data_IF_075539488897
#
_entry.id   IF_075539488897
#
_cell.length_a   1.000
_cell.length_b   1.000
_cell.length_c   1.000
_cell.angle_alpha   90.00
_cell.angle_beta   90.00
_cell.angle_gamma   90.00
#
_symmetry.space_group_name_H-M   'P 1'
#
loop_
_entity.id
_entity.type
_entity.pdbx_description
1 polymer ?
#
# COMPACT_ATOMS: atom_id res chain seq x y z
N UNK A 1 -29.33 -17.74 -59.93
CA UNK A 1 -28.98 -16.80 -60.63
C UNK A 1 -27.86 -16.26 -59.54
N UNK A 2 -26.63 -15.74 -59.46
CA UNK A 2 -26.10 -14.52 -60.01
C UNK A 2 -26.11 -13.56 -58.65
N UNK A 3 -25.85 -13.12 -57.95
CA UNK A 3 -24.22 -13.27 -57.52
C UNK A 3 -24.23 -12.07 -55.84
N UNK A 4 -22.86 -11.85 -55.02
CA UNK A 4 -21.37 -11.82 -55.55
C UNK A 4 -20.10 -12.29 -54.27
N UNK A 5 -18.93 -11.93 -54.62
CA UNK A 5 -18.17 -12.13 -53.53
C UNK A 5 -17.87 -10.61 -53.50
N UNK A 6 -17.84 -10.19 -52.00
CA UNK A 6 -16.80 -9.12 -51.76
C UNK A 6 -15.41 -9.66 -50.53
N UNK A 7 -14.48 -9.27 -50.70
CA UNK A 7 -13.66 -9.68 -49.65
C UNK A 7 -12.58 -8.22 -49.23
N UNK A 8 -12.34 -7.87 -48.05
CA UNK A 8 -11.47 -7.40 -47.54
C UNK A 8 -10.59 -7.96 -46.90
N UNK A 9 -8.83 -7.48 -46.72
CA UNK A 9 -8.32 -7.79 -45.92
C UNK A 9 -7.59 -5.90 -46.03
N UNK A 10 -7.20 -5.69 -44.69
CA UNK A 10 -6.21 -4.60 -44.18
C UNK A 10 -6.35 -4.44 -42.42
N UNK A 11 -5.33 -4.75 -42.01
CA UNK A 11 -3.48 -4.77 -41.49
C UNK A 11 -3.92 -3.02 -41.09
N UNK A 12 -2.91 -3.05 -39.78
CA UNK A 12 -2.41 -2.14 -39.12
C UNK A 12 -1.20 -1.97 -39.46
N UNK A 13 -1.01 -0.25 -39.05
CA UNK A 13 0.36 0.30 -38.67
C UNK A 13 0.10 0.33 -37.32
N UNK A 14 1.97 0.41 -36.50
CA UNK A 14 2.39 0.75 -35.43
C UNK A 14 3.60 1.90 -35.59
N UNK A 15 3.60 2.52 -34.10
CA UNK A 15 5.00 3.25 -33.71
C UNK A 15 5.03 4.59 -34.26
N UNK A 16 4.70 5.71 -33.34
CA UNK A 16 5.43 6.74 -33.54
C UNK A 16 7.28 6.49 -32.87
N UNK A 17 8.09 6.80 -33.69
CA UNK A 17 9.49 7.31 -33.16
C UNK A 17 10.01 8.47 -33.95
N UNK A 18 10.77 9.16 -32.78
CA UNK A 18 11.36 10.44 -33.27
C UNK A 18 12.61 10.14 -33.51
N UNK A 19 12.64 11.47 -34.50
CA UNK A 19 13.97 11.22 -35.23
C UNK A 19 13.89 13.15 -35.54
N UNK A 20 15.22 13.80 -35.16
CA UNK A 20 15.32 14.91 -35.19
C UNK A 20 16.45 15.41 -36.42
N UNK A 21 16.18 15.87 -37.36
CA UNK A 21 16.78 16.76 -38.56
C UNK A 21 17.73 18.07 -38.58
N UNK A 22 18.74 18.06 -38.99
CA UNK A 22 19.44 19.01 -39.10
C UNK A 22 19.20 19.92 -39.67
N UNK A 23 19.43 21.47 -39.76
CA UNK A 23 19.51 22.63 -40.54
C UNK A 23 21.10 23.29 -40.19
N UNK A 24 21.61 23.50 -41.38
CA UNK A 24 22.98 24.52 -41.53
C UNK A 24 23.20 25.86 -41.84
N UNK A 25 24.09 26.58 -41.49
CA UNK A 25 24.91 27.94 -41.92
C UNK A 25 24.38 29.05 -41.96
N UNK A 26 25.09 30.09 -42.24
CA UNK A 26 26.61 29.86 -42.03
C UNK A 26 27.44 31.01 -41.14
N UNK A 27 28.58 30.82 -41.03
CA UNK A 27 29.73 31.85 -40.69
C UNK A 27 29.46 33.15 -40.45
N UNK A 28 30.65 34.05 -39.45
CA UNK A 28 31.71 34.05 -39.80
C UNK A 28 33.03 34.24 -38.47
N UNK A 29 34.17 34.43 -38.42
CA UNK A 29 35.49 34.38 -38.68
C UNK A 29 35.78 35.51 -36.73
N UNK A 30 37.27 35.10 -36.63
CA UNK A 30 38.51 35.35 -35.74
C UNK A 30 38.37 35.05 -34.27
N UNK A 31 39.38 34.75 -33.78
CA UNK A 31 41.24 34.73 -34.39
C UNK A 31 42.00 35.09 -33.34
N UNK A 32 42.59 33.77 -33.34
CA UNK A 32 43.67 33.19 -32.51
C UNK A 32 43.81 33.73 -30.96
N UNK A 33 44.75 32.91 -29.93
CA UNK A 33 45.95 32.21 -30.30
C UNK A 33 47.42 31.95 -29.55
N UNK A 34 47.09 30.56 -29.71
CA UNK A 34 48.44 29.57 -28.74
C UNK A 34 48.53 29.70 -27.26
N UNK A 35 49.02 28.54 -26.52
CA UNK A 35 49.28 27.91 -25.40
C UNK A 35 49.74 26.79 -24.99
N UNK A 36 50.34 26.03 -24.72
CA UNK A 36 50.62 24.48 -24.10
C UNK A 36 51.95 24.77 -23.05
N UNK A 37 51.55 24.08 -21.79
CA UNK A 37 52.25 23.59 -21.39
C UNK A 37 51.33 23.42 -19.69
N UNK A 38 51.17 21.78 -19.35
CA UNK A 38 51.99 20.74 -18.76
C UNK A 38 52.76 21.59 -17.45
N UNK A 39 52.12 20.46 -16.43
CA UNK A 39 52.32 19.93 -15.32
C UNK A 39 51.19 19.39 -14.01
N UNK A 40 51.61 18.16 -13.27
CA UNK A 40 50.67 17.46 -12.50
C UNK A 40 52.17 16.92 -11.56
N UNK A 41 52.02 16.62 -10.23
CA UNK A 41 51.58 16.64 -9.04
C UNK A 41 52.35 17.49 -8.11
N UNK A 42 51.67 17.61 -6.56
CA UNK A 42 51.51 16.25 -6.03
C UNK A 42 50.46 15.96 -4.94
N UNK A 43 50.48 15.26 -4.13
CA UNK A 43 49.54 14.76 -2.59
C UNK A 43 50.13 14.92 -1.81
N UNK A 44 49.74 14.98 -0.93
CA UNK A 44 50.31 14.77 0.58
C UNK A 44 49.08 14.09 1.37
N UNK A 45 49.61 13.24 2.53
CA UNK A 45 48.76 12.59 3.42
C UNK A 45 49.40 13.18 4.51
N UNK A 46 48.68 13.17 6.05
CA UNK A 46 49.17 12.63 7.36
C UNK A 46 48.07 12.97 9.00
N UNK A 47 47.56 11.92 9.39
CA UNK A 47 47.83 12.18 11.19
C UNK A 47 47.01 12.75 11.86
N UNK A 48 45.90 12.57 12.43
CA UNK A 48 45.83 11.93 14.03
C UNK A 48 46.21 12.81 15.11
N UNK A 49 45.13 13.40 15.77
CA UNK A 49 45.75 14.15 17.06
C UNK A 49 44.37 13.38 18.39
N UNK A 50 44.63 13.42 19.79
CA UNK A 50 43.66 12.69 20.38
C UNK A 50 44.07 13.42 22.12
N UNK A 51 43.20 13.79 22.72
CA UNK A 51 43.32 14.63 24.33
C UNK A 51 43.09 15.98 24.61
N UNK A 52 42.47 16.49 25.40
CA UNK A 52 41.71 15.85 26.71
C UNK A 52 41.53 17.25 27.46
N UNK A 53 40.60 17.18 28.40
CA UNK A 53 39.79 17.53 29.83
C UNK A 53 40.38 19.08 29.96
N UNK A 54 39.25 19.55 31.20
CA UNK A 54 38.12 19.50 31.68
C UNK A 54 37.84 21.12 31.65
N UNK A 55 37.09 21.65 32.92
CA UNK A 55 36.94 20.79 34.32
C UNK A 55 35.84 22.43 34.65
N UNK A 56 34.62 21.87 35.15
CA UNK A 56 34.31 21.64 36.37
C UNK A 56 34.19 23.02 37.69
N UNK A 57 33.42 23.60 37.96
CA UNK A 57 32.87 24.46 39.22
C UNK A 57 31.44 24.00 39.64
N UNK A 58 31.28 23.73 40.44
CA UNK A 58 29.50 23.21 40.52
C UNK A 58 29.70 23.61 42.00
N UNK A 59 27.95 23.43 42.72
CA UNK A 59 27.27 23.64 43.87
C UNK A 59 26.11 22.94 44.07
N UNK A 60 26.57 21.81 45.36
CA UNK A 60 25.04 21.89 45.82
C UNK A 60 24.14 22.34 46.73
N UNK A 61 22.64 21.98 46.71
CA UNK A 61 22.14 21.79 47.64
C UNK A 61 20.78 20.44 48.32
N UNK A 62 20.94 20.18 49.59
CA UNK A 62 19.70 19.14 49.59
C UNK A 62 18.67 19.72 49.99
N UNK A 63 17.30 18.97 49.92
CA UNK A 63 16.96 17.97 50.87
C UNK A 63 15.45 17.43 50.46
N UNK A 64 15.10 16.23 50.92
CA UNK A 64 13.67 15.66 51.57
C UNK A 64 12.68 15.12 50.70
N UNK A 65 12.10 14.34 50.13
CA UNK A 65 11.39 13.60 49.96
C UNK A 65 9.91 13.45 50.84
N UNK A 66 8.85 13.44 50.60
CA UNK A 66 7.92 12.44 51.14
C UNK A 66 7.75 10.69 50.21
N UNK A 67 7.35 10.07 51.30
CA UNK A 67 6.66 8.61 51.06
C UNK A 67 5.32 8.82 50.81
N UNK A 68 4.70 7.91 49.58
CA UNK A 68 3.19 7.69 49.73
C UNK A 68 3.21 6.43 49.70
N UNK A 69 2.31 5.15 50.26
CA UNK A 69 2.41 4.05 50.43
C UNK A 69 2.08 3.05 49.31
N UNK A 70 2.73 2.14 48.36
CA UNK A 70 2.56 0.92 47.94
C UNK A 70 0.88 0.30 48.60
N UNK A 71 -0.13 -0.46 47.95
CA UNK A 71 -0.44 -1.04 48.28
C UNK A 71 -0.68 -2.48 47.60
N UNK A 72 -0.15 -3.22 48.87
CA UNK A 72 -0.17 -4.75 48.36
C UNK A 72 -1.42 -5.81 49.02
N UNK A 73 -2.07 -5.73 47.58
CA UNK A 73 -3.24 -6.77 47.52
C UNK A 73 -3.03 -8.13 47.96
N UNK A 74 -3.26 -8.67 48.81
CA UNK A 74 -3.09 -10.23 49.02
C UNK A 74 -4.12 -10.94 47.95
N UNK A 75 -3.21 -11.81 47.07
CA UNK A 75 -4.07 -13.04 46.79
C UNK A 75 -4.07 -14.32 47.10
N UNK A 76 -4.84 -14.81 47.77
CA UNK A 76 -5.09 -16.03 48.26
C UNK A 76 -5.06 -17.48 47.47
N UNK A 77 -4.07 -18.14 48.10
CA UNK A 77 -4.13 -19.48 47.29
C UNK A 77 -5.13 -20.45 46.78
N UNK A 78 -5.88 -20.79 45.82
CA UNK A 78 -6.25 -21.68 45.21
C UNK A 78 -5.03 -22.84 44.20
N UNK A 79 -5.35 -24.13 44.58
CA UNK A 79 -4.31 -25.21 44.05
C UNK A 79 -4.40 -25.44 42.44
N UNK A 80 -4.05 -25.56 41.77
CA UNK A 80 -3.55 -26.31 40.77
C UNK A 80 -2.72 -27.80 40.66
N UNK A 81 -3.81 -28.73 40.47
CA UNK A 81 -2.68 -30.18 40.80
C UNK A 81 -3.52 -31.20 38.89
N UNK A 82 -2.67 -31.93 39.26
CA UNK A 82 -2.51 -32.57 37.91
C UNK A 82 -2.88 -34.07 37.67
N UNK A 83 -3.76 -34.42 36.78
CA UNK A 83 -3.97 -35.54 36.32
C UNK A 83 -5.26 -35.80 35.26
N UNK A 84 -5.18 -36.15 34.43
CA UNK A 84 -5.02 -37.53 33.83
C UNK A 84 -5.25 -38.64 33.13
N UNK A 85 -4.65 -39.06 31.83
CA UNK A 85 -5.31 -40.01 31.19
C UNK A 85 -7.14 -40.04 30.73
N UNK A 86 -7.56 -40.46 29.83
CA UNK A 86 -7.10 -41.29 28.89
C UNK A 86 -8.60 -41.29 27.67
N UNK A 87 -7.68 -42.13 26.24
CA UNK A 87 -8.83 -41.78 25.42
C UNK A 87 -9.62 -43.07 25.62
N UNK A 88 -10.96 -43.12 25.08
CA UNK A 88 -11.87 -44.05 23.81
C UNK A 88 -12.59 -44.03 23.16
N UNK A 89 -12.58 -43.73 22.00
CA UNK A 89 -14.12 -44.12 21.30
C UNK A 89 -14.02 -45.36 21.07
N UNK A 90 -15.88 -45.69 21.46
CA UNK A 90 -16.70 -46.81 21.02
C UNK A 90 -16.58 -47.08 19.69
N UNK A 91 -16.55 -48.49 18.79
CA UNK A 91 -17.15 -48.52 17.98
C UNK A 91 -16.99 -49.71 17.53
N UNK A 92 -17.94 -50.82 17.27
CA UNK A 92 -17.98 -52.24 16.63
C UNK A 92 -16.81 -53.42 16.75
N UNK A 93 -17.01 -54.21 17.57
CA UNK A 93 -17.00 -55.97 16.91
C UNK A 93 -18.35 -56.54 17.58
N UNK A 94 -18.47 -57.72 16.18
CA UNK A 94 -19.94 -58.45 16.51
C UNK A 94 -19.44 -59.67 16.79
N UNK A 95 -19.85 -60.12 17.26
CA UNK A 95 -20.10 -61.71 17.96
C UNK A 95 -21.40 -62.58 18.37
N UNK A 96 -22.07 -63.31 17.38
CA UNK A 96 -22.81 -64.64 17.29
C UNK A 96 -23.42 -64.96 18.90
N UNK A 97 -24.84 -65.20 18.83
CA UNK A 97 -25.45 -66.78 19.48
C UNK A 97 -25.81 -66.26 20.50
N UNK A 98 -27.40 -67.44 20.52
CA UNK A 98 -28.16 -67.58 21.68
C UNK A 98 -29.91 -66.69 21.80
N UNK A 99 -30.59 -67.30 21.18
CA UNK A 99 -31.52 -67.86 21.87
C UNK A 99 -31.72 -68.10 23.45
N UNK A 100 -33.12 -67.69 23.77
CA UNK A 100 -34.21 -68.59 23.40
C UNK A 100 -35.53 -68.14 23.29
N UNK A 101 -36.85 -68.45 22.98
CA UNK A 101 -38.21 -68.00 22.98
C UNK A 101 -38.95 -67.60 24.44
N UNK A 102 -39.38 -67.12 25.18
CA UNK A 102 -41.38 -67.54 24.29
C UNK A 102 -41.94 -65.77 23.80
N UNK A 103 -42.49 -65.01 23.01
CA UNK A 103 -43.81 -65.45 22.89
C UNK A 103 -45.38 -64.82 23.76
N UNK A 104 -45.94 -64.48 22.60
CA UNK A 104 -47.74 -63.68 23.40
C UNK A 104 -47.72 -62.59 24.03
N UNK A 105 -48.68 -61.44 22.65
CA UNK A 105 -48.69 -59.89 23.53
C UNK A 105 -49.61 -59.56 22.14
N UNK A 106 -50.92 -59.97 22.37
CA UNK A 106 -51.82 -59.30 20.94
C UNK A 106 -51.45 -58.00 20.36
N UNK A 107 -51.76 -58.02 19.09
CA UNK A 107 -52.11 -56.82 18.73
C UNK A 107 -53.43 -56.16 18.32
N UNK A 108 -53.93 -54.74 19.13
CA UNK A 108 -55.04 -54.22 18.40
C UNK A 108 -54.50 -52.86 18.45
N UNK A 109 -54.78 -52.43 17.25
CA UNK A 109 -54.59 -51.12 17.04
C UNK A 109 -55.67 -49.92 17.46
N UNK A 110 -54.57 -48.45 18.27
CA UNK A 110 -55.37 -47.17 18.74
C UNK A 110 -54.42 -46.24 17.74
N UNK A 111 -55.05 -45.34 17.06
CA UNK A 111 -54.92 -44.31 16.14
C UNK A 111 -54.71 -42.96 16.67
N UNK A 112 -53.76 -42.46 18.41
CA UNK A 112 -53.75 -41.41 18.82
C UNK A 112 -52.52 -41.02 18.50
N UNK A 113 -51.88 -40.54 17.50
CA UNK A 113 -51.23 -39.70 16.71
C UNK A 113 -51.43 -38.62 17.25
N UNK A 114 -51.05 -38.17 18.64
CA UNK A 114 -51.05 -36.84 19.12
C UNK A 114 -49.67 -35.97 18.01
N UNK A 115 -50.42 -35.24 17.79
CA UNK A 115 -49.10 -34.24 16.51
C UNK A 115 -49.12 -33.09 17.71
N UNK A 116 -47.81 -33.35 18.41
CA UNK A 116 -47.34 -31.91 19.39
C UNK A 116 -47.37 -31.21 17.77
N UNK A 117 -48.29 -30.16 17.91
CA UNK A 117 -48.41 -29.12 17.90
C UNK A 117 -47.09 -28.04 18.73
N UNK A 118 -46.46 -27.38 17.49
CA UNK A 118 -45.13 -26.73 18.27
C UNK A 118 -46.23 -25.52 18.25
N UNK A 119 -45.94 -24.72 20.00
CA UNK A 119 -46.64 -23.20 20.16
C UNK A 119 -46.12 -22.36 19.15
N UNK A 120 -46.98 -22.10 18.96
CA UNK A 120 -46.73 -20.51 17.65
C UNK A 120 -46.63 -19.44 18.48
N UNK A 121 -45.53 -19.04 18.05
CA UNK A 121 -44.80 -18.04 18.33
C UNK A 121 -44.70 -17.14 20.10
N UNK A 122 -43.81 -17.91 20.26
CA UNK A 122 -43.04 -16.86 20.63
C UNK A 122 -41.43 -16.87 20.51
N UNK A 123 -40.92 -16.61 19.60
CA UNK A 123 -39.44 -16.31 19.29
C UNK A 123 -38.76 -15.45 20.15
N UNK A 124 -38.43 -16.07 20.74
CA UNK A 124 -37.09 -14.76 22.05
C UNK A 124 -36.01 -14.01 21.28
N UNK A 125 -36.26 -12.51 21.59
CA UNK A 125 -35.46 -12.15 21.00
C UNK A 125 -34.33 -12.14 20.80
N UNK A 126 -33.43 -12.59 19.84
CA UNK A 126 -31.90 -12.72 19.50
C UNK A 126 -30.98 -11.72 20.18
N UNK A 127 -30.42 -12.42 21.30
CA UNK A 127 -29.61 -10.94 22.08
C UNK A 127 -28.64 -10.48 21.36
N UNK A 128 -28.95 -9.31 20.96
CA UNK A 128 -28.44 -8.34 20.15
C UNK A 128 -27.59 -7.18 20.85
N UNK A 129 -25.91 -7.21 20.87
CA UNK A 129 -25.29 -6.58 21.29
C UNK A 129 -25.16 -4.86 20.64
N UNK A 130 -25.52 -4.21 22.24
CA UNK A 130 -25.62 -2.44 22.18
C UNK A 130 -25.06 -1.99 20.74
N UNK A 131 -26.21 -1.28 19.40
CA UNK A 131 -25.35 -0.58 18.74
C UNK A 131 -25.60 0.70 18.55
N UNK A 132 -24.05 1.30 18.47
CA UNK A 132 -23.06 2.58 17.74
C UNK A 132 -23.49 2.99 16.81
N UNK A 133 -23.62 4.37 16.69
CA UNK A 133 -23.59 5.11 14.90
C UNK A 133 -22.36 4.12 14.10
N UNK A 134 -21.35 3.47 14.63
CA UNK A 134 -19.75 3.25 13.64
C UNK A 134 -20.54 1.92 13.73
N UNK A 135 -20.94 0.58 14.41
CA UNK A 135 -21.18 -0.39 14.23
C UNK A 135 -22.45 -0.53 13.60
N UNK A 136 -23.68 0.37 13.51
CA UNK A 136 -24.96 0.52 12.50
C UNK A 136 -23.59 0.52 10.82
N UNK A 137 -22.95 1.70 10.31
CA UNK A 137 -22.44 2.33 9.65
C UNK A 137 -21.46 0.86 9.08
N UNK A 138 -20.93 0.54 10.18
CA UNK A 138 -19.90 -0.62 9.44
C UNK A 138 -19.55 -1.87 9.50
N UNK A 139 -20.54 -2.29 10.70
CA UNK A 139 -20.73 -3.57 11.13
C UNK A 139 -19.80 -4.13 12.24
N UNK A 140 -19.04 -5.25 11.86
CA UNK A 140 -17.76 -5.66 12.43
C UNK A 140 -16.86 -5.74 11.72
N UNK A 141 -16.06 -4.99 12.64
CA UNK A 141 -14.76 -4.59 11.40
C UNK A 141 -13.82 -5.94 11.57
N UNK A 142 -13.50 -6.79 9.96
CA UNK A 142 -12.61 -8.18 9.74
C UNK A 142 -11.14 -7.44 10.27
N UNK A 143 -10.51 -8.39 10.85
CA UNK A 143 -9.01 -7.85 10.40
C UNK A 143 -8.34 -8.64 9.38
N UNK A 144 -7.18 -7.66 8.89
CA UNK A 144 -6.41 -7.37 7.26
C UNK A 144 -6.50 -9.39 7.34
N UNK A 145 -5.73 -10.54 8.36
CA UNK A 145 -5.57 -11.07 8.34
C UNK A 145 -6.63 -12.36 8.00
N UNK A 146 -7.85 -11.81 8.23
CA UNK A 146 -9.09 -12.72 7.74
C UNK A 146 -9.85 -12.21 6.50
N UNK A 147 -9.46 -10.77 6.21
CA UNK A 147 -9.93 -10.04 5.04
C UNK A 147 -8.95 -10.79 3.98
N UNK A 148 -8.08 -11.02 3.99
CA UNK A 148 -7.23 -11.41 2.65
C UNK A 148 -7.70 -13.54 2.01
N UNK A 149 -8.59 -13.72 3.55
CA UNK A 149 -8.94 -15.11 2.89
C UNK A 149 -10.52 -15.47 2.57
N UNK A 150 -10.96 -13.86 2.19
CA UNK A 150 -12.64 -14.16 1.77
C UNK A 150 -11.98 -13.46 0.30
N UNK A 151 -11.26 -12.75 -0.35
CA UNK A 151 -10.53 -12.57 -1.81
C UNK A 151 -10.90 -13.58 -2.42
N UNK A 152 -11.19 -12.79 -4.04
CA UNK A 152 -11.39 -13.61 -5.04
C UNK A 152 -9.34 -13.84 -5.63
N UNK A 153 -9.18 -15.07 -6.26
CA UNK A 153 -7.98 -14.81 -6.94
C UNK A 153 -7.32 -13.81 -7.16
N UNK A 154 -8.62 -13.08 -8.27
CA UNK A 154 -8.31 -11.42 -9.08
C UNK A 154 -7.78 -10.59 -8.00
N UNK A 155 -8.52 -10.13 -6.95
CA UNK A 155 -8.82 -9.72 -5.83
C UNK A 155 -7.55 -9.88 -4.99
N UNK A 156 -6.87 -11.33 -4.60
CA UNK A 156 -5.83 -11.73 -4.23
C UNK A 156 -4.58 -11.18 -4.96
N UNK A 157 -4.54 -11.21 -6.86
CA UNK A 157 -3.34 -10.65 -7.11
C UNK A 157 -3.19 -9.34 -7.29
N UNK A 158 -4.33 -8.51 -7.53
CA UNK A 158 -4.68 -7.01 -7.19
C UNK A 158 -4.29 -6.98 -6.09
N UNK A 159 -4.11 -7.11 -4.72
CA UNK A 159 -3.78 -7.30 -3.55
C UNK A 159 -2.12 -7.38 -3.79
N UNK A 160 -1.35 -8.56 -4.20
CA UNK A 160 -0.48 -8.25 -4.71
C UNK A 160 -0.31 -7.41 -5.27
N UNK A 161 -0.32 -7.16 -6.53
CA UNK A 161 0.15 -5.90 -7.53
C UNK A 161 0.08 -4.64 -6.85
N UNK A 162 -0.69 -4.36 -5.84
CA UNK A 162 -0.38 -3.00 -4.89
C UNK A 162 0.49 -3.45 -3.65
N UNK A 163 0.45 -4.71 -3.27
CA UNK A 163 1.65 -4.52 -1.98
C UNK A 163 3.21 -4.09 -2.65
N UNK A 164 3.26 -4.56 -4.08
CA UNK A 164 4.36 -5.04 -4.61
C UNK A 164 4.60 -2.87 -5.37
N UNK A 165 3.31 -2.57 -5.79
CA UNK A 165 3.23 -1.17 -6.43
C UNK A 165 3.59 -0.43 -4.74
N UNK A 166 3.35 -0.53 -3.41
CA UNK A 166 3.32 0.27 -2.68
C UNK A 166 5.58 0.04 -2.58
N UNK A 167 6.10 -0.85 -3.01
CA UNK A 167 7.44 -1.20 -2.79
C UNK A 167 8.04 -0.41 -3.81
N UNK A 168 8.00 1.11 -4.37
CA UNK A 168 8.20 2.04 -5.26
C UNK A 168 10.16 1.97 -5.01
N UNK A 169 10.66 2.14 -4.20
CA UNK A 169 11.93 1.68 -4.00
C UNK A 169 12.72 0.94 -4.41
N UNK A 170 12.32 -0.49 -5.09
CA UNK A 170 12.51 -1.65 -5.10
C UNK A 170 12.27 -1.92 -6.82
N UNK A 171 11.20 -1.51 -7.59
CA UNK A 171 10.97 -1.96 -8.73
C UNK A 171 10.75 -0.27 -9.36
N UNK A 172 10.86 0.01 -10.97
CA UNK A 172 10.62 0.65 -11.61
C UNK A 172 9.09 0.53 -12.07
N UNK A 173 8.96 -0.44 -12.45
CA UNK A 173 7.26 -1.11 -12.61
C UNK A 173 6.89 -2.28 -12.27
N UNK A 174 5.72 -2.46 -11.89
CA UNK A 174 5.02 -3.57 -11.44
C UNK A 174 3.76 -3.78 -12.88
N UNK A 175 3.79 -4.71 -12.83
CA UNK A 175 2.94 -5.18 -14.02
C UNK A 175 2.13 -6.53 -13.04
N UNK A 176 0.64 -6.78 -13.57
CA UNK A 176 -0.21 -8.07 -13.42
C UNK A 176 -0.32 -8.34 -15.15
N UNK A 177 -0.39 -9.61 -15.24
CA UNK A 177 -0.27 -10.41 -16.29
C UNK A 177 -1.48 -11.12 -15.97
N UNK A 178 -2.69 -11.87 -16.99
CA UNK A 178 -3.73 -11.74 -16.79
C UNK A 178 -4.24 -12.88 -18.11
N UNK A 179 -4.46 -14.72 -17.52
CA UNK A 179 -5.01 -15.06 -18.85
C UNK A 179 -4.22 -15.83 -19.28
N UNK A 180 -4.69 -17.33 -20.15
CA UNK A 180 -3.58 -18.27 -20.77
C UNK A 180 -2.08 -18.34 -20.96
N UNK A 181 -2.33 -16.59 -21.47
CA UNK A 181 -1.25 -16.58 -21.76
C UNK A 181 0.34 -15.98 -21.11
N UNK A 182 -0.11 -15.81 -20.06
CA UNK A 182 0.61 -15.59 -19.01
C UNK A 182 1.80 -16.40 -18.17
N UNK A 183 2.21 -17.34 -19.09
CA UNK A 183 3.37 -18.11 -19.08
C UNK A 183 3.92 -18.45 -17.52
N UNK A 184 3.08 -18.45 -16.44
CA UNK A 184 3.26 -18.65 -14.98
C UNK A 184 3.42 -17.28 -14.24
N UNK A 185 3.22 -15.95 -15.14
CA UNK A 185 3.73 -14.79 -14.33
C UNK A 185 2.25 -13.86 -13.78
N UNK A 186 1.88 -14.16 -12.69
CA UNK A 186 0.74 -13.42 -12.27
C UNK A 186 1.10 -11.93 -12.11
N UNK A 187 2.29 -11.94 -11.39
CA UNK A 187 2.26 -10.28 -10.56
C UNK A 187 4.09 -10.19 -10.43
N UNK A 188 4.84 -9.70 -11.62
CA UNK A 188 6.12 -9.39 -11.63
C UNK A 188 6.65 -7.67 -11.36
N UNK A 189 7.40 -8.05 -10.28
CA UNK A 189 8.20 -6.42 -10.25
C UNK A 189 9.21 -6.45 -10.61
N UNK A 190 9.56 -5.36 -11.95
CA UNK A 190 10.61 -5.27 -12.86
C UNK A 190 11.63 -3.96 -12.36
N UNK A 191 12.93 -4.21 -11.77
CA UNK A 191 13.58 -3.49 -11.20
C UNK A 191 14.25 -2.45 -12.39
N UNK A 192 14.15 -2.20 -13.39
CA UNK A 192 15.22 -1.80 -14.39
C UNK A 192 13.71 -1.59 -16.08
N UNK A 193 14.53 -0.22 -16.52
CA UNK A 193 13.57 -0.70 -18.44
C UNK A 193 13.70 -1.42 -19.29
N UNK A 194 14.64 -2.36 -19.18
CA UNK A 194 14.97 -3.64 -20.11
C UNK A 194 13.61 -4.96 -19.24
N UNK A 195 12.88 -4.05 -18.18
CA UNK A 195 12.18 -5.65 -17.83
C UNK A 195 12.15 -7.05 -17.79
N UNK A 196 11.56 -7.77 -18.40
CA UNK A 196 11.57 -9.36 -18.42
C UNK A 196 12.65 -10.06 -19.08
N UNK A 197 13.78 -8.95 -19.61
CA UNK A 197 15.46 -9.33 -20.21
C UNK A 197 16.22 -9.28 -19.12
N UNK A 198 15.71 -7.79 -17.85
CA UNK A 198 16.87 -7.48 -17.11
C UNK A 198 16.43 -8.41 -15.51
N UNK A 199 16.74 -7.40 -14.42
CA UNK A 199 16.70 -8.01 -13.14
C UNK A 199 14.82 -7.67 -12.64
N UNK A 200 14.27 -8.75 -12.33
CA UNK A 200 12.85 -8.94 -11.98
C UNK A 200 12.39 -9.76 -10.95
N UNK A 201 11.71 -10.11 -10.00
CA UNK A 201 10.87 -10.57 -8.94
C UNK A 201 10.24 -10.90 -9.95
N UNK A 202 9.30 -12.56 -10.05
CA UNK A 202 8.38 -12.87 -9.73
C UNK A 202 7.24 -13.14 -8.90
N UNK A 203 5.67 -13.12 -8.88
CA UNK A 203 5.10 -12.95 -7.32
C UNK A 203 3.96 -14.34 -7.98
N UNK A 204 3.55 -15.48 -8.29
CA UNK A 204 3.01 -16.26 -8.26
C UNK A 204 1.76 -16.59 -7.00
N UNK A 205 0.74 -15.78 -7.54
CA UNK A 205 -0.42 -15.97 -6.48
C UNK A 205 -1.14 -17.01 -7.09
N UNK A 206 -1.79 -17.68 -5.75
CA UNK A 206 -2.41 -18.87 -5.64
C UNK A 206 -3.46 -18.65 -4.55
N UNK A 207 -5.00 -18.61 -4.36
CA UNK A 207 -5.78 -18.58 -3.40
C UNK A 207 -6.32 -19.48 -3.68
N UNK A 208 -6.39 -20.59 -2.56
CA UNK A 208 -6.94 -21.53 -2.83
C UNK A 208 -7.61 -22.25 -1.08
N UNK A 209 -8.57 -23.23 -0.70
CA UNK A 209 -9.16 -23.65 0.23
C UNK A 209 -8.10 -23.64 0.97
N UNK A 210 -7.05 -24.16 1.03
CA UNK A 210 -5.95 -24.86 1.78
C UNK A 210 -4.50 -24.03 1.49
N UNK A 211 -3.92 -24.76 2.95
CA UNK A 211 -2.06 -23.88 1.93
C UNK A 211 -1.58 -24.88 1.21
N UNK A 212 -0.18 -24.05 0.27
CA UNK A 212 0.02 -24.54 -0.57
C UNK A 212 1.04 -25.86 -0.46
N UNK A 213 1.36 -27.14 -1.46
CA UNK A 213 1.79 -27.94 -1.37
C UNK A 213 2.59 -28.65 -2.27
N UNK A 214 3.07 -29.22 -1.94
CA UNK A 214 4.02 -29.72 -3.39
C UNK A 214 3.93 -29.50 -4.54
N UNK A 215 2.79 -30.65 -4.74
CA UNK A 215 1.93 -30.62 -6.06
C UNK A 215 1.74 -29.60 -6.73
N UNK A 216 1.18 -28.88 -5.86
CA UNK A 216 0.70 -27.51 -6.24
C UNK A 216 1.81 -26.51 -6.75
N UNK A 217 3.09 -26.30 -6.30
CA UNK A 217 4.17 -25.48 -6.35
C UNK A 217 5.15 -26.29 -7.40
N UNK A 218 5.12 -27.00 -7.82
CA UNK A 218 6.12 -27.66 -8.51
C UNK A 218 5.74 -28.13 -9.82
N UNK A 219 4.29 -27.95 -10.26
CA UNK A 219 4.00 -27.47 -11.62
C UNK A 219 4.21 -26.20 -12.64
N UNK A 220 4.11 -25.35 -11.01
CA UNK A 220 4.38 -23.75 -11.74
C UNK A 220 6.22 -23.61 -11.31
N UNK A 221 6.77 -23.91 -10.95
CA UNK A 221 8.51 -24.30 -10.91
C UNK A 221 8.79 -24.31 -12.25
N UNK A 222 8.14 -25.69 -13.08
CA UNK A 222 8.04 -26.48 -14.06
C UNK A 222 7.96 -25.38 -15.56
N UNK A 223 6.57 -24.73 -14.93
CA UNK A 223 5.88 -23.04 -16.33
C UNK A 223 7.52 -22.26 -16.54
N UNK A 224 7.84 -21.88 -15.25
CA UNK A 224 8.96 -20.80 -15.05
C UNK A 224 10.53 -21.71 -15.84
N UNK A 225 10.71 -22.71 -15.03
CA UNK A 225 11.79 -23.01 -16.09
C UNK A 225 11.76 -23.44 -17.24
N UNK A 226 10.21 -23.54 -17.89
CA UNK A 226 10.09 -23.90 -19.44
C UNK A 226 9.95 -22.80 -20.30
N UNK A 227 9.25 -21.88 -19.89
CA UNK A 227 9.28 -20.94 -21.19
C UNK A 227 10.55 -19.81 -20.16
N UNK A 228 11.65 -20.23 -19.74
CA UNK A 228 13.01 -18.94 -19.29
C UNK A 228 13.80 -19.51 -20.45
N UNK A 229 13.79 -21.34 -20.89
CA UNK A 229 14.12 -21.91 -21.28
C UNK A 229 14.10 -21.72 -22.83
N UNK A 230 13.13 -21.44 -23.59
CA UNK A 230 12.39 -20.86 -24.50
C UNK A 230 12.76 -19.20 -24.65
N UNK A 231 13.58 -18.46 -23.68
CA UNK A 231 13.97 -17.27 -23.87
C UNK A 231 12.48 -16.31 -24.58
N UNK A 232 11.65 -16.74 -23.88
CA UNK A 232 10.29 -15.79 -23.60
C UNK A 232 10.76 -14.48 -22.81
N UNK A 233 11.57 -14.98 -21.30
CA UNK A 233 12.00 -13.83 -20.52
C UNK A 233 13.42 -14.28 -20.28
N UNK A 234 14.10 -14.07 -19.52
CA UNK A 234 14.96 -13.99 -18.05
C UNK A 234 14.81 -14.44 -17.44
N UNK A 235 15.37 -15.42 -16.40
CA UNK A 235 14.95 -15.99 -15.23
C UNK A 235 14.92 -15.05 -14.11
N UNK A 236 13.94 -15.01 -13.40
CA UNK A 236 13.71 -13.93 -12.42
C UNK A 236 14.59 -14.01 -11.49
N UNK A 237 15.33 -12.84 -10.57
CA UNK A 237 15.74 -13.18 -9.56
C UNK A 237 15.57 -13.60 -8.13
N UNK A 238 14.50 -13.77 -7.98
CA UNK A 238 13.21 -14.21 -7.05
C UNK A 238 12.02 -14.74 -8.09
N UNK A 239 11.81 -15.90 -7.56
CA UNK A 239 10.44 -16.13 -7.36
C UNK A 239 9.55 -17.01 -6.94
N UNK A 240 8.47 -15.82 -6.44
CA UNK A 240 7.87 -16.09 -4.77
C UNK A 240 6.84 -16.51 -4.84
N UNK A 241 6.46 -17.45 -4.46
CA UNK A 241 5.06 -18.31 -3.94
C UNK A 241 4.24 -17.06 -2.77
N UNK A 242 2.66 -16.44 -3.28
CA UNK A 242 1.92 -15.50 -2.82
C UNK A 242 0.53 -16.73 -2.45
N UNK A 243 0.22 -17.02 -1.42
CA UNK A 243 -0.90 -17.27 -0.88
C UNK A 243 -1.78 -16.77 0.37
N UNK A 244 -2.89 -16.49 0.22
CA UNK A 244 -3.53 -16.23 1.52
C UNK A 244 -3.48 -17.11 2.68
N UNK A 245 -3.38 -18.47 2.77
CA UNK A 245 -2.89 -19.45 3.38
C UNK A 245 -1.70 -19.42 3.71
N UNK A 246 -0.48 -19.19 3.02
CA UNK A 246 0.49 -19.43 2.89
C UNK A 246 1.01 -20.85 2.29
N UNK A 247 2.20 -21.35 2.25
CA UNK A 247 2.62 -22.53 2.24
C UNK A 247 2.47 -23.77 3.44
N UNK A 248 2.30 -24.65 3.16
CA UNK A 248 2.05 -25.62 4.20
C UNK A 248 3.39 -26.43 4.40
N UNK A 249 3.56 -26.85 6.03
CA UNK A 249 4.80 -27.43 6.27
C UNK A 249 5.97 -28.41 5.32
N UNK A 250 5.44 -29.24 4.49
CA UNK A 250 6.02 -30.00 3.48
C UNK A 250 6.58 -29.25 2.47
N UNK A 251 5.62 -28.07 1.59
CA UNK A 251 5.72 -27.10 0.70
C UNK A 251 7.14 -25.75 1.41
N UNK A 252 7.01 -25.60 2.67
CA UNK A 252 8.14 -24.86 3.57
C UNK A 252 9.67 -25.15 3.77
N UNK A 253 9.56 -27.00 4.11
CA UNK A 253 10.29 -27.33 4.37
C UNK A 253 11.48 -27.99 2.20
N UNK A 254 10.46 -27.75 1.83
CA UNK A 254 11.03 -28.03 0.61
C UNK A 254 12.15 -26.76 0.05
N UNK A 255 11.80 -25.75 -0.24
CA UNK A 255 11.54 -23.99 -0.61
C UNK A 255 12.97 -23.73 0.51
N UNK A 256 12.73 -24.09 1.26
CA UNK A 256 14.45 -23.97 2.13
C UNK A 256 15.52 -25.17 2.03
N UNK A 257 15.43 -25.61 0.86
CA UNK A 257 16.39 -26.78 0.85
C UNK A 257 16.49 -27.06 -0.91
N UNK A 258 17.12 -26.02 -1.90
CA UNK A 258 16.82 -25.44 -2.94
C UNK A 258 17.59 -27.00 -3.98
N UNK A 259 18.51 -28.10 -3.72
CA UNK A 259 18.92 -29.77 -3.65
C UNK A 259 17.43 -30.37 -3.91
N UNK A 260 17.22 -30.65 -2.56
CA UNK A 260 15.90 -31.13 -2.15
C UNK A 260 15.00 -30.74 -3.05
N UNK A 261 14.64 -29.71 -3.06
CA UNK A 261 13.37 -28.98 -4.25
C UNK A 261 13.66 -29.84 -5.72
N UNK A 262 15.07 -29.36 -6.21
CA UNK A 262 15.21 -30.01 -7.67
C UNK A 262 15.18 -31.54 -7.85
N UNK A 263 15.73 -32.12 -6.77
CA UNK A 263 15.66 -33.69 -6.67
C UNK A 263 14.27 -33.52 -6.53
N UNK A 264 13.07 -33.24 -5.95
CA UNK A 264 11.70 -33.92 -6.09
C UNK A 264 10.93 -33.25 -7.09
N UNK A 265 11.56 -32.27 -7.74
CA UNK A 265 11.01 -31.61 -9.05
C UNK A 265 11.23 -32.94 -10.23
N UNK A 266 12.11 -33.32 -9.93
CA UNK A 266 12.69 -34.07 -10.84
C UNK A 266 12.04 -35.56 -10.78
N UNK A 267 12.11 -36.25 -9.97
CA UNK A 267 11.30 -37.27 -9.17
C UNK A 267 9.42 -37.08 -9.63
N UNK A 268 9.02 -36.05 -9.54
CA UNK A 268 7.63 -35.94 -9.57
C UNK A 268 7.48 -34.74 -11.13
N UNK A 269 8.40 -35.00 -12.23
CA UNK A 269 7.85 -34.47 -13.35
C UNK A 269 7.29 -35.12 -14.53
N UNK A 270 7.08 -36.17 -14.48
CA UNK A 270 6.07 -36.93 -14.95
C UNK A 270 4.41 -36.98 -14.34
N UNK A 271 5.22 -37.08 -13.16
CA UNK A 271 3.51 -36.82 -12.83
C UNK A 271 2.81 -35.50 -12.32
N UNK A 272 3.61 -34.58 -12.13
CA UNK A 272 2.93 -33.44 -11.55
C UNK A 272 3.11 -32.16 -13.09
N UNK A 273 4.17 -32.20 -13.37
CA UNK A 273 4.95 -30.99 -14.26
C UNK A 273 4.48 -31.19 -15.82
N UNK A 274 4.57 -32.52 -16.06
CA UNK A 274 5.06 -32.70 -18.07
C UNK A 274 4.13 -32.05 -18.36
N UNK A 275 2.78 -32.78 -17.83
CA UNK A 275 1.20 -31.72 -18.67
C UNK A 275 0.76 -31.36 -17.98
N UNK A 276 1.21 -30.39 -17.34
CA UNK A 276 0.43 -28.75 -16.44
C UNK A 276 1.37 -27.58 -17.06
N UNK A 277 2.44 -27.52 -17.67
CA UNK A 277 3.38 -26.34 -17.80
C UNK A 277 2.51 -25.90 -19.61
N UNK A 278 1.88 -26.87 -20.24
CA UNK A 278 1.31 -25.98 -21.79
C UNK A 278 0.32 -27.34 -22.08
N UNK A 279 -1.04 -26.94 -22.71
CA UNK A 279 -2.23 -27.45 -23.23
C UNK A 279 -2.00 -27.96 -24.35
N UNK A 280 -0.55 -27.52 -24.90
CA UNK A 280 -0.19 -27.79 -26.69
C UNK A 280 1.01 -29.40 -26.29
N UNK A 281 1.18 -29.49 -25.53
CA UNK A 281 2.08 -30.96 -25.76
C UNK A 281 2.35 -31.37 -24.11
N UNK A 282 2.97 -32.64 -23.85
CA UNK A 282 3.91 -32.77 -23.04
C UNK A 282 4.74 -32.83 -22.80
N UNK A 283 5.40 -31.88 -21.97
CA UNK A 283 6.84 -31.45 -21.85
C UNK A 283 7.80 -32.47 -20.80
N UNK A 284 8.75 -33.31 -21.36
CA UNK A 284 9.55 -34.33 -21.08
C UNK A 284 10.88 -33.49 -20.64
N UNK A 285 11.69 -34.43 -19.33
CA UNK A 285 12.77 -33.64 -18.73
C UNK A 285 13.89 -34.52 -19.65
N UNK A 286 14.53 -33.97 -20.75
CA UNK A 286 15.13 -34.64 -21.68
C UNK A 286 15.97 -33.62 -22.41
N UNK A 287 17.44 -34.03 -22.85
CA UNK A 287 18.35 -32.83 -23.21
C UNK A 287 18.43 -31.67 -23.25
N UNK A 288 18.62 -30.75 -24.08
CA UNK A 288 19.15 -29.19 -23.49
C UNK A 288 18.21 -28.70 -22.79
N UNK A 289 16.79 -28.99 -22.27
CA UNK A 289 16.22 -28.39 -21.25
C UNK A 289 16.53 -28.68 -19.78
N UNK A 290 16.36 -30.62 -20.32
CA UNK A 290 17.18 -31.17 -18.86
C UNK A 290 19.06 -30.53 -18.21
N UNK A 291 19.40 -29.92 -18.95
CA UNK A 291 20.80 -29.61 -18.81
C UNK A 291 20.48 -28.63 -17.85
N UNK A 292 19.56 -27.31 -18.61
CA UNK A 292 19.05 -26.30 -18.26
C UNK A 292 18.73 -26.24 -16.90
N UNK A 293 17.67 -27.60 -17.19
CA UNK A 293 16.88 -27.62 -15.38
C UNK A 293 18.09 -27.83 -14.60
N UNK A 294 19.45 -28.73 -14.49
CA UNK A 294 20.11 -29.13 -13.55
C UNK A 294 21.17 -28.63 -13.14
N UNK A 295 21.22 -27.24 -14.27
CA UNK A 295 22.11 -26.04 -14.02
C UNK A 295 21.22 -24.51 -13.15
N UNK A 296 20.34 -25.00 -13.11
CA UNK A 296 19.24 -24.05 -12.40
C UNK A 296 19.71 -23.78 -11.34
N UNK A 297 19.73 -22.32 -10.49
CA UNK A 297 19.73 -22.03 -9.37
C UNK A 297 18.38 -21.95 -8.70
N UNK A 298 18.39 -23.31 -8.01
CA UNK A 298 17.02 -23.54 -6.74
C UNK A 298 17.02 -22.69 -6.02
N UNK A 299 17.60 -22.20 -5.38
CA UNK A 299 17.89 -20.66 -4.40
C UNK A 299 16.60 -19.72 -4.89
N UNK A 300 16.59 -19.62 -6.29
CA UNK A 300 15.72 -18.42 -6.18
C UNK A 300 14.20 -18.93 -5.78
N UNK A 301 13.91 -19.97 -5.45
CA UNK A 301 12.62 -20.08 -5.54
C UNK A 301 12.05 -20.16 -3.95
N UNK A 302 10.95 -19.38 -3.36
CA UNK A 302 10.68 -18.95 -2.13
C UNK A 302 8.99 -18.75 -1.97
N UNK A 303 9.16 -18.38 -1.06
CA UNK A 303 7.38 -17.98 -0.58
C UNK A 303 7.68 -16.92 0.59
N UNK A 304 6.62 -15.60 0.71
CA UNK A 304 6.30 -14.68 1.51
C UNK A 304 5.55 -15.61 2.53
N UNK A 305 5.53 -14.40 3.85
CA UNK A 305 4.18 -14.75 4.99
C UNK A 305 3.16 -14.14 4.91
N UNK A 306 2.19 -14.69 4.68
CA UNK A 306 0.60 -13.76 4.45
C UNK A 306 0.55 -12.61 5.40
N UNK A 307 1.49 -12.69 6.76
CA UNK A 307 1.48 -11.51 8.00
C UNK A 307 2.20 -10.73 7.90
N UNK A 308 3.51 -11.19 6.71
CA UNK A 308 4.64 -10.14 6.27
C UNK A 308 4.36 -9.40 5.01
N UNK A 309 3.73 -10.11 4.27
CA UNK A 309 2.76 -8.84 3.31
C UNK A 309 1.76 -8.01 3.56
N UNK A 310 1.24 -8.31 5.05
CA UNK A 310 0.29 -7.27 5.64
C UNK A 310 0.66 -6.12 6.53
N UNK A 311 1.96 -6.16 6.66
CA UNK A 311 3.01 -5.50 8.01
C UNK A 311 3.54 -4.50 6.81
N UNK A 312 4.41 -5.04 6.03
CA UNK A 312 4.75 -4.71 4.85
C UNK A 312 3.90 -3.41 3.87
N UNK A 313 2.61 -4.16 3.90
CA UNK A 313 1.51 -3.20 3.11
C UNK A 313 1.19 -1.68 3.96
N UNK A 314 0.57 -2.57 5.37
CA UNK A 314 0.60 -1.43 6.79
C UNK A 314 1.76 0.03 6.46
N UNK A 315 2.85 -0.09 5.98
CA UNK A 315 3.63 1.34 5.65
C UNK A 315 3.27 1.90 4.41
N UNK A 316 2.62 1.45 2.99
CA UNK A 316 2.19 2.18 2.31
C UNK A 316 0.88 3.31 1.82
N UNK A 317 0.83 4.60 1.75
CA UNK A 317 0.07 4.86 1.45
C UNK A 317 -1.75 4.02 0.99
N UNK A 318 -1.21 2.75 0.31
CA UNK A 318 -3.21 2.35 0.05
C UNK A 318 -3.56 1.04 1.47
N UNK A 319 -3.07 1.07 2.82
CA UNK A 319 -3.23 0.14 3.53
C UNK A 319 -4.48 0.91 3.99
N UNK A 320 -4.85 1.81 4.55
CA UNK A 320 -5.95 2.85 4.90
C UNK A 320 -7.39 2.66 4.11
N UNK A 321 -6.82 2.57 3.32
CA UNK A 321 -7.75 3.13 1.91
C UNK A 321 -8.77 0.81 1.77
N UNK A 322 -7.63 0.41 1.87
CA UNK A 322 -8.04 -1.09 1.31
C UNK A 322 -8.88 -1.73 2.59
N UNK A 323 -8.09 -1.63 3.88
CA UNK A 323 -8.18 -2.82 5.47
C UNK A 323 -9.08 -1.70 6.26
N UNK A 324 -9.19 -0.17 6.20
CA UNK A 324 -9.52 0.39 7.30
C UNK A 324 -8.74 0.86 8.56
N UNK A 325 -9.49 1.19 9.67
CA UNK A 325 -8.44 1.32 10.71
C UNK A 325 -7.95 2.88 11.11
N UNK A 326 -8.68 3.72 10.15
CA UNK A 326 -8.00 5.01 10.66
C UNK A 326 -6.92 5.59 10.03
N UNK A 327 -6.47 6.82 10.01
CA UNK A 327 -5.52 7.32 9.68
C UNK A 327 -4.35 7.92 11.31
N UNK A 328 -3.50 7.55 10.83
CA UNK A 328 -2.91 7.81 12.08
C UNK A 328 -2.53 9.56 12.63
N UNK A 329 -1.93 9.82 14.05
CA UNK A 329 -2.05 10.75 14.30
C UNK A 329 -0.82 11.74 13.14
N UNK A 330 -1.44 12.89 12.56
CA UNK A 330 -0.09 13.70 12.23
C UNK A 330 0.54 14.30 12.86
N UNK A 331 1.92 14.28 12.53
CA UNK A 331 3.03 14.82 12.87
C UNK A 331 2.90 16.24 13.41
N UNK A 332 3.57 16.86 14.44
CA UNK A 332 3.35 18.49 14.62
C UNK A 332 3.56 19.37 13.68
N UNK A 333 3.26 20.22 12.90
CA UNK A 333 3.44 21.57 12.17
C UNK A 333 4.98 21.66 12.38
N UNK A 334 5.86 21.83 11.59
CA UNK A 334 7.05 22.94 11.12
C UNK A 334 6.99 24.30 11.05
N UNK A 335 7.04 25.12 11.66
CA UNK A 335 6.86 26.62 12.19
C UNK A 335 7.11 27.55 10.62
N UNK A 336 6.66 28.10 9.66
CA UNK A 336 7.36 28.96 8.86
C UNK A 336 8.74 29.47 9.17
N UNK A 337 9.75 29.41 8.24
CA UNK A 337 11.04 29.59 7.85
C UNK A 337 10.82 30.82 7.92
N UNK A 338 11.98 31.88 8.93
CA UNK A 338 11.54 33.41 9.12
C UNK A 338 11.85 33.99 7.41
N UNK A 339 12.63 33.96 7.18
CA UNK A 339 12.46 34.18 5.35
C UNK A 339 11.71 33.68 4.69
N UNK A 340 10.43 33.90 3.91
CA UNK A 340 10.31 33.37 2.82
C UNK A 340 10.75 32.42 1.70
N UNK A 341 10.01 31.14 1.32
CA UNK A 341 10.73 30.30 0.08
C UNK A 341 9.85 30.92 -0.68
N UNK A 342 10.41 29.99 -2.19
CA UNK A 342 9.92 29.70 -3.32
C UNK A 342 8.88 29.14 -3.77
N UNK A 343 8.61 28.32 -2.71
CA UNK A 343 7.17 27.38 -2.80
C UNK A 343 6.21 28.26 -1.94
N UNK A 344 6.30 29.52 -1.40
CA UNK A 344 5.08 30.09 -1.04
C UNK A 344 4.84 31.40 -1.78
N UNK A 345 6.18 32.19 -2.20
CA UNK A 345 6.40 33.25 -3.04
C UNK A 345 5.03 33.68 -3.63
N UNK A 346 4.45 32.77 -4.84
CA UNK A 346 3.22 33.48 -5.64
C UNK A 346 2.21 33.66 -4.80
N UNK A 347 1.83 33.03 -4.00
CA UNK A 347 0.83 33.14 -2.67
C UNK A 347 1.16 34.35 -1.95
N UNK A 348 2.32 34.86 -1.62
CA UNK A 348 2.57 36.08 -1.06
C UNK A 348 2.47 37.14 -1.86
N UNK A 349 2.86 37.35 -3.39
CA UNK A 349 2.21 38.02 -3.96
C UNK A 349 0.91 38.71 -4.19
N UNK A 350 0.26 37.56 -4.29
CA UNK A 350 -1.53 37.30 -3.80
C UNK A 350 -1.97 38.51 -2.77
N UNK A 351 -1.24 38.11 -1.39
CA UNK A 351 -1.88 38.29 0.23
C UNK A 351 -0.96 39.96 -0.13
N UNK A 352 0.25 40.43 -0.60
CA UNK A 352 0.58 41.88 -0.63
C UNK A 352 -0.06 43.06 -1.50
N UNK A 353 -0.79 42.19 -2.33
CA UNK A 353 -1.73 42.47 -3.48
C UNK A 353 -2.86 42.97 -3.03
N UNK A 354 -3.30 41.95 -2.29
CA UNK A 354 -4.77 42.49 -1.03
C UNK A 354 -4.74 43.43 -0.27
N UNK A 355 -3.36 43.27 0.46
CA UNK A 355 -3.18 44.38 1.59
C UNK A 355 -3.25 45.87 0.91
N UNK A 356 -2.05 46.07 -0.72
CA UNK A 356 -2.39 47.24 -1.01
C UNK A 356 -3.40 47.52 -1.36
N UNK A 357 -4.28 46.78 -2.14
CA UNK A 357 -5.54 47.34 -2.62
C UNK A 357 -6.60 47.94 -0.94
N UNK A 358 -6.56 46.95 -0.10
CA UNK A 358 -7.25 47.04 1.33
C UNK A 358 -6.60 49.06 2.10
N UNK A 359 -5.19 48.82 1.48
CA UNK A 359 -4.91 50.16 2.26
C UNK A 359 -4.60 50.98 0.84
N UNK A 360 -4.98 50.89 -0.40
CA UNK A 360 -4.76 51.63 -1.95
C UNK A 360 -3.35 52.39 -1.72
N UNK A 361 -2.56 51.16 -1.94
CA UNK A 361 -0.93 51.50 -1.88
C UNK A 361 -0.42 50.27 -2.80
N UNK A 362 0.72 50.53 -2.66
CA UNK A 362 1.62 49.30 -3.39
C UNK A 362 2.53 48.61 -2.25
N UNK A 363 2.26 47.53 -1.89
CA UNK A 363 2.81 46.58 -1.19
C UNK A 363 3.86 45.51 -1.49
N UNK A 364 5.05 45.09 -1.56
CA UNK A 364 5.73 44.02 -1.77
C UNK A 364 6.10 42.95 -1.15
N UNK A 365 6.91 43.54 -0.09
CA UNK A 365 7.51 42.93 0.68
C UNK A 365 6.62 42.92 2.71
N UNK A 366 7.24 41.94 3.24
CA UNK A 366 6.92 42.00 4.50
C UNK A 366 7.38 43.33 5.34
N UNK A 367 8.61 43.48 5.06
CA UNK A 367 8.70 45.21 5.54
C UNK A 367 7.92 46.27 5.46
N UNK A 368 7.28 46.22 4.04
CA UNK A 368 6.15 47.16 3.82
C UNK A 368 4.49 46.99 5.03
N UNK A 369 5.10 46.28 5.49
CA UNK A 369 3.81 46.31 6.66
C UNK A 369 4.62 46.93 7.76
N UNK A 370 5.21 47.56 8.47
CA UNK A 370 5.87 47.78 8.92
C UNK A 370 4.66 49.05 10.27
N UNK A 371 3.73 49.72 9.36
CA UNK A 371 3.71 50.67 9.81
C UNK A 371 2.05 50.27 10.13
N UNK A 372 1.24 48.58 9.93
CA UNK A 372 -0.07 48.39 10.17
C UNK A 372 0.79 47.01 10.60
N UNK A 373 0.52 47.18 12.26
CA UNK A 373 0.91 45.58 13.30
C UNK A 373 -0.37 44.84 12.93
N UNK A 374 -1.20 45.13 12.36
CA UNK A 374 -2.38 44.29 12.50
C UNK A 374 -2.66 43.24 11.07
N UNK A 375 -1.91 44.11 10.20
CA UNK A 375 -1.03 43.37 8.57
C UNK A 375 -0.11 42.48 8.71
N UNK A 376 0.63 43.08 9.63
CA UNK A 376 1.86 42.06 9.81
C UNK A 376 1.29 40.89 10.71
N UNK A 377 0.74 41.15 11.82
CA UNK A 377 0.27 40.00 12.60
C UNK A 377 -0.86 39.28 11.76
N UNK A 378 -1.56 39.86 10.86
CA UNK A 378 -2.40 38.28 9.94
C UNK A 378 -1.35 37.91 8.94
N UNK A 379 -0.28 38.24 8.33
CA UNK A 379 0.72 37.58 7.71
C UNK A 379 1.05 36.76 7.85
N UNK A 380 2.17 36.93 9.02
CA UNK A 380 2.18 35.24 10.30
C UNK A 380 1.45 34.31 9.99
N UNK A 381 0.30 34.68 10.63
CA UNK A 381 -0.81 33.51 10.53
C UNK A 381 -1.20 33.14 9.04
N UNK A 382 -1.26 33.38 7.98
CA UNK A 382 -1.59 33.33 6.96
C UNK A 382 -0.02 32.42 6.26
N UNK A 383 1.26 32.83 6.42
CA UNK A 383 1.84 31.60 6.42
C UNK A 383 2.06 30.62 7.45
N UNK A 384 1.36 30.98 8.91
CA UNK A 384 0.99 29.10 9.39
C UNK A 384 0.46 28.76 8.72
N UNK A 385 -0.60 29.19 8.43
CA UNK A 385 -1.76 28.38 7.78
C UNK A 385 -1.65 27.49 6.06
N UNK A 386 -0.48 28.47 5.59
CA UNK A 386 0.29 27.82 4.45
C UNK A 386 0.92 26.28 4.40
N UNK A 387 1.70 26.68 6.04
CA UNK A 387 2.32 25.22 6.17
C UNK A 387 1.89 24.21 6.82
N UNK A 388 0.71 24.47 7.39
CA UNK A 388 0.04 23.40 7.43
C UNK A 388 -0.72 22.72 6.51
N UNK A 389 -1.15 23.25 5.62
CA UNK A 389 -1.61 22.14 4.47
C UNK A 389 -0.75 22.12 3.95
N UNK A 390 0.69 22.34 3.49
CA UNK A 390 2.07 21.64 3.05
C UNK A 390 2.03 20.69 4.03
N UNK A 391 1.86 20.62 5.41
CA UNK A 391 2.03 19.40 6.25
C UNK A 391 1.17 18.55 6.00
N UNK A 392 -0.12 18.80 6.16
CA UNK A 392 -1.37 17.84 5.52
C UNK A 392 -0.49 17.33 4.20
N UNK A 393 -0.75 17.63 3.25
CA UNK A 393 -0.09 17.33 1.86
C UNK A 393 0.89 16.39 2.21
N UNK A 394 2.15 16.32 2.89
CA UNK A 394 3.04 15.64 2.91
C UNK A 394 2.73 14.32 3.73
N UNK A 395 1.75 14.44 4.83
CA UNK A 395 1.11 13.42 5.81
C UNK A 395 -0.02 12.45 4.33
N UNK A 396 -0.46 13.62 3.45
CA UNK A 396 -1.43 12.34 2.38
C UNK A 396 -0.51 11.46 1.52
N UNK A 397 0.70 12.12 0.76
CA UNK A 397 1.53 11.49 -0.23
C UNK A 397 1.84 10.05 0.60
N UNK A 398 1.91 10.45 2.04
CA UNK A 398 2.69 9.26 2.65
C UNK A 398 1.62 7.77 3.74
N UNK A 399 0.31 8.52 3.73
CA UNK A 399 -0.85 7.95 4.16
C UNK A 399 -1.80 7.52 3.24
N UNK A 400 -2.41 8.12 2.55
CA UNK A 400 -3.29 7.85 1.77
C UNK A 400 -2.97 7.78 -0.11
N UNK A 401 -3.60 6.73 -0.55
CA UNK A 401 -3.54 7.00 -2.25
C UNK A 401 -3.82 8.43 -2.91
N UNK A 402 -2.87 8.19 -4.02
CA UNK A 402 -2.74 9.53 -5.11
C UNK A 402 -3.56 9.88 -5.19
N UNK A 403 -3.90 11.33 -5.32
CA UNK A 403 -5.16 11.93 -5.81
C UNK A 403 -5.73 12.79 -4.87
N UNK A 404 -5.85 11.69 -3.31
CA UNK A 404 -6.46 12.15 -2.35
C UNK A 404 -6.54 13.92 -2.01
N UNK A 405 -5.63 14.19 -1.74
CA UNK A 405 -5.36 15.46 -1.19
C UNK A 405 -5.52 16.36 -2.59
N UNK A 406 -6.10 15.92 -3.33
CA UNK A 406 -5.79 16.77 -5.04
C UNK A 406 -7.53 17.07 -4.77
N UNK A 407 -7.82 15.79 -4.79
CA UNK A 407 -9.32 15.99 -4.64
C UNK A 407 -10.06 16.44 -3.02
N UNK A 408 -9.29 16.77 -2.32
CA UNK A 408 -9.85 17.90 -1.14
C UNK A 408 -9.02 19.25 -1.31
N UNK A 409 -7.97 19.70 -2.21
CA UNK A 409 -7.77 20.77 -2.79
C UNK A 409 -9.22 21.31 -3.93
N UNK A 410 -9.75 20.19 -4.46
CA UNK A 410 -10.77 20.58 -5.60
C UNK A 410 -12.39 20.82 -4.75
N UNK A 411 -12.23 20.02 -3.50
CA UNK A 411 -13.51 20.22 -3.18
C UNK A 411 -13.67 21.64 -1.92
N UNK A 412 -12.82 21.94 -1.40
CA UNK A 412 -12.23 23.35 -0.92
C UNK A 412 -12.39 24.55 -2.33
N UNK A 413 -11.81 24.24 -3.07
CA UNK A 413 -12.22 25.23 -4.37
C UNK A 413 -13.59 25.18 -4.51
N UNK A 414 -14.36 24.37 -5.01
CA UNK A 414 -15.67 24.81 -5.38
C UNK A 414 -16.46 24.85 -3.83
N UNK A 415 -15.70 24.99 -3.36
CA UNK A 415 -16.89 25.15 -1.61
C UNK A 415 -16.41 26.86 -1.63
N UNK A 416 -15.43 27.43 -2.21
CA UNK A 416 -15.02 28.99 -1.79
C UNK A 416 -14.96 29.74 -3.30
N UNK A 417 -14.97 29.24 -4.71
CA UNK A 417 -14.53 29.75 -5.81
C UNK A 417 -15.63 30.74 -5.78
N UNK A 418 -17.24 30.90 -6.08
CA UNK A 418 -18.29 31.92 -5.95
C UNK A 418 -18.13 32.74 -5.03
N UNK A 419 -17.62 32.63 -3.82
CA UNK A 419 -17.15 33.69 -2.84
C UNK A 419 -15.97 34.47 -3.06
N UNK A 420 -15.06 33.98 -3.69
CA UNK A 420 -13.91 34.28 -4.39
C UNK A 420 -14.21 35.28 -5.65
N UNK A 421 -15.38 35.05 -6.60
CA UNK A 421 -15.72 35.33 -7.85
C UNK A 421 -17.03 37.05 -7.59
N UNK A 422 -17.03 36.29 -5.97
CA UNK A 422 -17.99 37.65 -5.24
C UNK A 422 -17.69 38.76 -5.32
N UNK A 423 -18.36 40.04 -5.06
CA UNK A 423 -18.12 41.65 -4.98
C UNK A 423 -17.80 41.94 -3.80
N UNK A 424 -16.96 41.96 -3.39
CA UNK A 424 -15.84 42.47 -2.24
C UNK A 424 -15.15 44.19 -2.29
N UNK A 425 -15.48 44.32 -1.11
CA UNK A 425 -14.71 46.06 -0.86
C UNK A 425 -13.24 46.47 -1.49
N UNK A 426 -12.37 45.10 -1.29
CA UNK A 426 -11.45 45.14 -1.43
C UNK A 426 -10.97 43.58 -1.38
N UNK A 427 -9.37 43.64 -2.15
CA UNK A 427 -8.87 41.88 -1.64
C UNK A 427 -8.66 41.57 -0.68
N UNK A 428 -8.39 42.05 0.29
CA UNK A 428 -8.61 41.52 1.88
C UNK A 428 -9.60 41.35 2.29
N UNK A 429 -10.81 41.94 2.03
CA UNK A 429 -12.20 41.28 2.27
C UNK A 429 -12.31 40.58 2.02
N UNK A 430 -11.84 39.60 0.42
CA UNK A 430 -12.49 38.94 -0.73
C UNK A 430 -11.16 37.89 0.11
N UNK A 431 -10.08 38.09 0.32
CA UNK A 431 -9.23 37.19 0.90
C UNK A 431 -9.91 36.47 2.13
N UNK A 432 -10.36 37.22 3.26
CA UNK A 432 -11.32 37.08 4.21
C UNK A 432 -12.54 36.12 4.39
N UNK A 433 -13.43 36.52 3.42
CA UNK A 433 -14.19 35.96 3.26
C UNK A 433 -14.40 34.29 2.34
N UNK A 434 -13.21 34.43 1.65
CA UNK A 434 -12.72 32.80 1.01
C UNK A 434 -12.24 31.96 2.17
N UNK A 435 -11.16 32.41 3.41
CA UNK A 435 -11.09 31.99 4.08
C UNK A 435 -11.87 31.72 5.26
N UNK A 436 -12.72 32.58 5.58
CA UNK A 436 -13.96 31.76 6.72
C UNK A 436 -14.88 31.09 6.08
N UNK A 437 -15.42 31.20 4.67
CA UNK A 437 -15.90 30.45 4.46
C UNK A 437 -15.20 28.42 4.29
N UNK A 438 -14.08 28.71 3.53
CA UNK A 438 -12.83 27.39 3.68
C UNK A 438 -13.32 26.98 5.13
N UNK A 439 -13.22 27.36 5.96
CA UNK A 439 -13.22 26.81 7.45
C UNK A 439 -14.41 26.23 7.69
N UNK A 440 -15.23 26.93 7.13
CA UNK A 440 -16.70 26.38 7.63
C UNK A 440 -16.96 25.29 6.71
N UNK A 441 -16.46 24.98 5.84
CA UNK A 441 -17.34 24.04 4.97
C UNK A 441 -17.48 22.38 5.15
N UNK A 442 -18.50 21.91 5.07
CA UNK A 442 -18.73 20.60 5.52
C UNK A 442 -18.24 19.38 4.52
N UNK A 443 -16.95 19.13 4.87
CA UNK A 443 -16.54 18.46 4.34
C UNK A 443 -16.84 16.82 4.78
N UNK A 444 -17.08 16.07 3.45
CA UNK A 444 -17.80 14.76 4.22
C UNK A 444 -17.49 13.71 3.14
N UNK A 445 -16.97 13.61 2.60
CA UNK A 445 -16.74 12.09 1.65
C UNK A 445 -14.79 11.74 1.69
N UNK A 446 -13.67 12.97 1.94
CA UNK A 446 -12.79 12.78 1.41
C UNK A 446 -11.56 11.97 3.02
N UNK A 447 -10.93 11.22 2.17
CA UNK A 447 -10.14 10.33 3.15
C UNK A 447 -9.38 11.38 4.64
N UNK A 448 -8.73 12.31 4.00
CA UNK A 448 -8.30 13.03 5.08
C UNK A 448 -8.77 13.72 6.10
N UNK A 449 -10.32 13.57 5.73
CA UNK A 449 -11.45 14.33 7.08
C UNK A 449 -11.73 13.96 8.40
N UNK A 450 -10.51 13.07 8.77
CA UNK A 450 -10.14 12.81 10.06
C UNK A 450 -9.19 13.33 10.84
N UNK A 451 -8.39 13.77 9.73
CA UNK A 451 -6.89 14.71 10.29
C UNK A 451 -6.89 15.84 9.79
N UNK A 452 -7.94 16.52 8.50
CA UNK A 452 -7.90 18.02 8.72
C UNK A 452 -7.73 18.54 9.77
N UNK A 453 -7.61 20.47 9.75
CA UNK A 453 -7.67 21.11 10.96
C UNK A 453 -8.20 22.00 10.07
N UNK A 454 -8.20 23.25 10.92
CA UNK A 454 -9.57 24.85 10.73
C UNK A 454 -8.35 25.21 9.83
N UNK A 455 -6.89 25.30 10.45
CA UNK A 455 -5.72 26.27 9.72
C UNK A 455 -5.65 25.60 8.16
N UNK A 456 -5.20 24.25 8.27
CA UNK A 456 -5.59 23.50 6.45
C UNK A 456 -6.10 23.74 5.83
N UNK A 457 -7.83 24.08 6.38
CA UNK A 457 -8.83 24.59 5.33
C UNK A 457 -8.38 25.87 4.63
N UNK A 458 -7.80 26.58 5.37
CA UNK A 458 -7.30 28.33 5.18
C UNK A 458 -6.05 27.61 3.81
N UNK A 459 -4.78 27.04 4.87
CA UNK A 459 -4.04 26.51 3.47
C UNK A 459 -4.07 26.60 2.47
N UNK A 460 -5.25 25.30 2.35
CA UNK A 460 -5.31 24.96 0.92
C UNK A 460 -5.84 26.39 0.09
N UNK A 461 -6.82 27.07 0.49
CA UNK A 461 -6.77 28.52 -0.10
C UNK A 461 -5.75 29.46 -0.62
N UNK A 462 -4.73 29.39 -0.07
CA UNK A 462 -3.23 29.63 -0.40
C UNK A 462 -2.58 29.20 -1.32
N UNK A 463 -2.84 27.70 -1.30
CA UNK A 463 -1.83 27.03 -2.19
C UNK A 463 -2.44 27.06 -3.09
N UNK A 464 -4.09 27.31 -3.52
CA UNK A 464 -5.04 27.36 -4.77
C UNK A 464 -4.25 28.63 -5.23
N UNK A 465 -4.13 29.43 -4.51
CA UNK A 465 -4.08 31.23 -4.45
C UNK A 465 -2.25 30.97 -5.35
N UNK A 466 -1.36 30.30 -4.98
CA UNK A 466 0.31 29.71 -4.85
C UNK A 466 0.25 29.28 -6.37
N UNK A 467 -1.11 28.79 -6.80
CA UNK A 467 -1.16 28.53 -8.23
C UNK A 467 -2.14 29.02 -9.18
N UNK A 468 -2.63 29.97 -9.02
CA UNK A 468 -2.92 31.02 -9.67
C UNK A 468 -4.48 30.79 -9.65
N UNK A 469 -5.22 29.31 -8.86
CA UNK A 469 -6.14 29.20 -9.17
C UNK A 469 -7.51 30.02 -8.02
N UNK A 470 -6.87 30.83 -7.12
CA UNK A 470 -7.93 31.86 -5.86
C UNK A 470 -6.92 33.06 -6.34
N UNK A 471 -7.86 34.21 -6.77
CA UNK A 471 -7.30 35.58 -7.04
C UNK A 471 -7.99 36.50 -6.24
N UNK A 472 -7.03 37.01 -5.12
CA UNK A 472 -7.90 38.16 -4.63
C UNK A 472 -8.07 39.34 -4.64
N UNK A 473 -6.76 39.40 -5.56
CA UNK A 473 -7.14 41.25 -6.24
C UNK A 473 -7.25 40.93 -7.43
N UNK A 474 -9.05 41.91 -7.95
CA UNK A 474 -8.88 41.48 -9.97
C UNK A 474 -8.79 43.02 -9.96
#
# INVERSE_FOLDING_TARGET
MRASKVIAKTASPAAWLWVTAEGAQPAAQHGGRIGKMTTRPPAQTRKLGKRERESRIGSDLFCRRPTVRRHVGTFDSVNLDFAGATTCRSNSVCRRRGDVYSILGVFVTDQSYIAKVLPTNELCAPAQPSANSAKIQFGKVIPPQQQILIYSPEEWESFVQEWATGRKSNYVKVVRLAGATDMGIDVAGLTEATGFFGIWDNFQCKHYDSSLTPSDALPEIGKMLWHSFQKEFSPPRTYRFMAPKGCGISLQKLLLKPIALREKLFEKWDDWCSSAITSKQKIKLEGDFRSYCEAYDYGSFTYVNPLEVIDEHRVTPYFAARFGGGLVGRPPVDNPPEAPTDVESRYLCHLFEAYGDNKKIVLVKAADLDTWPELTSHYHRQRESFYHAESLRNFARDTVPPGTFEALQDEVYAGVVDIGDGVHADGLARLTAVAQAATMLPLTENGLISVVKVQDRRGICHQLANVDRLIWRR
#
